data_IF_712894212104
#
_entry.id   IF_712894212104
#
_cell.length_a   1.000
_cell.length_b   1.000
_cell.length_c   1.000
_cell.angle_alpha   90.00
_cell.angle_beta   90.00
_cell.angle_gamma   90.00
#
_symmetry.space_group_name_H-M   'P 1'
#
loop_
_entity.id
_entity.type
_entity.pdbx_description
1 polymer ?
#
# COMPACT_ATOMS: atom_id res chain seq x y z
N UNK A 1 -3.36 -22.73 33.16
CA UNK A 1 -5.03 -22.90 32.51
C UNK A 1 -4.91 -21.95 31.26
N UNK A 2 -4.64 -22.70 30.21
CA UNK A 2 -4.50 -21.78 29.29
C UNK A 2 -6.08 -21.86 28.55
N UNK A 3 -6.61 -20.20 28.79
CA UNK A 3 -7.81 -19.95 28.02
C UNK A 3 -7.57 -19.87 26.50
N UNK A 4 -7.61 -20.85 25.72
CA UNK A 4 -8.00 -20.40 23.97
C UNK A 4 -8.95 -19.55 23.62
N UNK A 5 -8.63 -18.33 23.61
CA UNK A 5 -9.89 -18.13 22.89
C UNK A 5 -9.70 -18.04 21.42
N UNK A 6 -10.21 -18.79 20.72
CA UNK A 6 -10.44 -19.04 19.36
C UNK A 6 -11.69 -17.68 18.90
N UNK A 7 -11.45 -16.63 17.88
CA UNK A 7 -12.79 -15.82 18.14
C UNK A 7 -12.63 -14.75 16.49
N UNK A 8 -11.45 -14.26 16.14
CA UNK A 8 -11.01 -13.58 14.80
C UNK A 8 -10.89 -13.77 14.05
N UNK A 9 -10.82 -14.16 12.90
CA UNK A 9 -10.31 -13.84 11.94
C UNK A 9 -10.15 -13.03 11.34
N UNK A 10 -9.26 -11.99 11.69
CA UNK A 10 -8.89 -10.97 11.57
C UNK A 10 -7.99 -10.99 10.64
N UNK A 11 -9.08 -11.00 9.28
CA UNK A 11 -8.23 -10.97 7.63
C UNK A 11 -8.08 -9.74 7.51
N UNK A 12 -7.34 -8.92 8.57
CA UNK A 12 -6.49 -7.61 8.25
C UNK A 12 -5.17 -7.77 9.19
N UNK A 13 -3.69 -6.85 8.10
CA UNK A 13 -2.42 -7.05 8.32
C UNK A 13 -2.33 -6.87 9.73
N UNK A 14 -1.58 -7.46 10.40
CA UNK A 14 -1.53 -6.96 11.72
C UNK A 14 -1.02 -5.73 12.31
N UNK A 15 -1.37 -4.79 12.73
CA UNK A 15 -1.45 -3.55 13.65
C UNK A 15 0.06 -2.70 13.43
N UNK A 16 -0.27 -1.91 12.49
CA UNK A 16 1.26 -1.31 12.35
C UNK A 16 2.41 -2.20 11.45
N UNK A 17 1.88 -3.21 10.70
CA UNK A 17 2.72 -3.39 9.46
C UNK A 17 2.21 -3.28 8.25
N UNK A 18 3.13 -2.58 7.36
CA UNK A 18 2.50 -2.62 5.45
C UNK A 18 1.92 -3.71 5.24
N UNK A 19 1.24 -3.82 4.18
CA UNK A 19 1.13 -4.99 3.47
C UNK A 19 0.99 -4.59 2.27
N UNK A 20 1.70 -4.69 1.23
CA UNK A 20 2.19 -4.70 0.01
C UNK A 20 0.86 -5.47 -1.07
N UNK A 21 0.31 -6.86 -0.55
CA UNK A 21 -0.56 -7.38 -1.40
C UNK A 21 -2.13 -6.39 -0.72
N UNK A 22 -2.57 -6.36 0.51
CA UNK A 22 -3.57 -5.37 0.57
C UNK A 22 -3.64 -4.15 0.11
N UNK A 23 -2.42 -3.12 -0.29
CA UNK A 23 -2.30 -1.83 -0.96
C UNK A 23 -2.74 -2.52 -2.26
N UNK A 24 -2.04 -3.56 -3.01
CA UNK A 24 -2.19 -3.82 -4.37
C UNK A 24 -4.17 -4.23 -4.62
N UNK A 25 -4.49 -4.85 -3.56
CA UNK A 25 -5.79 -4.98 -4.40
C UNK A 25 -6.57 -4.02 -3.81
N UNK A 26 -6.62 -3.12 -2.53
CA UNK A 26 -7.22 -2.05 -2.62
C UNK A 26 -7.08 -1.17 -3.70
N UNK A 27 -6.19 -0.77 -4.35
CA UNK A 27 -5.53 -0.08 -6.18
C UNK A 27 -6.10 -0.72 -7.12
N UNK A 28 -6.54 -1.74 -6.90
CA UNK A 28 -6.81 -2.69 -8.47
C UNK A 28 -8.53 -2.67 -8.18
N UNK A 29 -9.01 -2.25 -7.13
CA UNK A 29 -10.60 -2.06 -6.81
C UNK A 29 -10.90 -0.55 -7.41
N UNK A 30 -9.71 0.37 -7.21
CA UNK A 30 -10.41 1.68 -7.56
C UNK A 30 -10.02 1.68 -8.87
N UNK A 31 -8.75 0.76 -9.54
CA UNK A 31 -8.53 1.06 -11.01
C UNK A 31 -8.47 -1.11 -11.15
N UNK A 32 -9.71 -1.35 -11.83
CA UNK A 32 -9.65 -2.78 -12.25
C UNK A 32 -9.14 -3.19 -13.52
N UNK A 33 -8.55 -2.24 -14.37
CA UNK A 33 -7.39 -2.50 -15.03
C UNK A 33 -6.07 -2.29 -14.44
N UNK A 34 -5.53 -2.01 -13.79
CA UNK A 34 -4.40 -2.64 -12.59
C UNK A 34 -3.87 -4.26 -13.09
N UNK A 35 -2.54 -4.59 -13.63
CA UNK A 35 -2.27 -5.76 -13.79
C UNK A 35 -1.80 -6.26 -12.52
N UNK A 36 -2.18 -7.25 -12.09
CA UNK A 36 -2.46 -7.24 -10.40
C UNK A 36 -0.44 -7.78 -10.01
N UNK A 37 0.16 -7.91 -10.91
CA UNK A 37 1.74 -7.90 -10.83
C UNK A 37 2.37 -6.45 -10.45
N UNK A 38 1.50 -5.57 -11.71
CA UNK A 38 2.38 -4.42 -11.16
C UNK A 38 1.69 -3.56 -10.13
N UNK A 39 0.55 -3.58 -9.74
CA UNK A 39 -0.03 -3.38 -8.41
C UNK A 39 0.23 -3.82 -7.36
N UNK A 40 0.96 -5.22 -7.14
CA UNK A 40 2.09 -5.75 -5.95
C UNK A 40 3.38 -4.95 -6.30
N UNK A 41 3.98 -4.96 -7.20
CA UNK A 41 5.04 -4.78 -7.25
C UNK A 41 5.02 -2.90 -7.16
N UNK A 42 4.50 -2.15 -7.77
CA UNK A 42 4.18 -0.64 -7.27
C UNK A 42 3.92 -0.54 -5.71
N UNK A 43 2.88 -1.47 -5.26
CA UNK A 43 2.61 -1.08 -3.47
C UNK A 43 3.76 -1.53 -2.87
N UNK A 44 5.19 -2.59 -3.17
CA UNK A 44 6.01 -2.98 -2.53
C UNK A 44 7.31 -2.14 -2.71
N UNK A 45 7.36 -1.69 -3.58
CA UNK A 45 8.10 0.10 -3.43
C UNK A 45 7.50 1.12 -2.68
N UNK A 46 6.62 1.54 -3.23
CA UNK A 46 5.46 2.20 -2.50
C UNK A 46 6.10 2.45 -0.70
N UNK A 47 6.11 1.10 0.07
CA UNK A 47 6.89 0.93 1.24
C UNK A 47 7.95 1.64 1.10
N UNK A 48 9.22 1.32 0.42
CA UNK A 48 10.29 1.68 0.95
C UNK A 48 10.48 3.36 0.37
N UNK A 49 9.49 3.72 -0.32
CA UNK A 49 9.48 5.33 -0.72
C UNK A 49 8.86 5.89 0.06
N UNK A 50 7.99 5.38 0.74
CA UNK A 50 7.16 5.87 2.21
C UNK A 50 7.93 6.68 3.63
N UNK A 51 8.50 4.72 3.77
CA UNK A 51 9.62 5.25 4.57
C UNK A 51 10.79 6.31 4.40
N UNK A 52 11.26 6.49 2.99
CA UNK A 52 11.93 7.74 2.91
C UNK A 52 11.36 9.25 3.25
N UNK A 53 10.24 9.21 2.57
CA UNK A 53 8.95 10.17 2.70
C UNK A 53 8.92 10.71 4.17
N UNK A 54 9.22 9.71 5.22
CA UNK A 54 8.58 9.86 6.31
C UNK A 54 6.91 10.41 6.97
N UNK A 55 6.08 10.17 5.82
CA UNK A 55 5.05 10.96 6.23
C UNK A 55 3.92 10.03 4.83
N UNK A 56 2.56 10.48 5.40
CA UNK A 56 1.94 9.35 4.00
C UNK A 56 1.05 11.36 3.09
N UNK A 57 2.45 11.13 2.10
CA UNK A 57 1.69 12.10 0.99
C UNK A 57 1.94 11.37 -0.45
N UNK A 58 1.05 10.77 -0.77
CA UNK A 58 0.26 10.40 -1.79
C UNK A 58 0.63 11.02 -3.15
N UNK A 59 0.73 12.63 -3.21
CA UNK A 59 1.51 13.08 -4.57
C UNK A 59 2.38 13.16 -4.86
N UNK A 60 3.87 13.21 -3.45
CA UNK A 60 4.98 12.69 -3.61
C UNK A 60 5.10 11.36 -3.59
N UNK A 61 4.32 10.63 -3.28
CA UNK A 61 4.69 8.88 -2.97
C UNK A 61 4.29 8.76 -4.95
N UNK A 62 3.23 8.97 -5.56
CA UNK A 62 2.83 8.84 -6.57
C UNK A 62 4.48 9.63 -7.95
N UNK A 63 4.70 11.03 -7.42
CA UNK A 63 5.79 10.98 -8.44
C UNK A 63 7.09 10.31 -8.72
N UNK A 64 7.14 10.02 -7.04
CA UNK A 64 8.54 9.10 -7.31
C UNK A 64 8.34 7.70 -8.29
N UNK A 65 6.98 7.09 -7.60
CA UNK A 65 6.51 5.87 -8.54
C UNK A 65 6.63 6.36 -9.86
N UNK A 66 6.41 7.24 -9.98
CA UNK A 66 5.74 7.49 -11.60
C UNK A 66 7.45 7.51 -12.60
N UNK A 67 8.29 8.34 -11.67
CA UNK A 67 9.87 8.09 -11.82
C UNK A 67 10.06 7.10 -11.75
N UNK A 68 9.99 6.43 -11.40
CA UNK A 68 10.28 4.91 -11.43
C UNK A 68 10.62 4.15 -12.43
N UNK A 69 8.86 4.13 -13.17
CA UNK A 69 8.14 3.19 -13.62
C UNK A 69 7.12 4.07 -14.71
N UNK A 70 7.73 5.39 -15.36
CA UNK A 70 7.10 6.15 -16.37
C UNK A 70 6.54 5.51 -17.34
N UNK A 71 6.77 3.87 -17.83
CA UNK A 71 6.21 3.52 -19.12
C UNK A 71 4.73 2.66 -18.49
N UNK A 72 4.71 3.00 -17.19
CA UNK A 72 3.31 2.12 -16.57
C UNK A 72 2.47 3.10 -16.59
N UNK A 73 2.23 4.45 -16.72
CA UNK A 73 1.39 5.24 -16.75
C UNK A 73 1.05 5.81 -15.37
N UNK A 74 0.72 7.24 -15.26
CA UNK A 74 0.54 8.31 -14.31
C UNK A 74 -0.15 7.43 -13.25
N UNK A 75 -1.76 6.98 -13.88
CA UNK A 75 -2.84 6.41 -13.19
C UNK A 75 -2.50 5.44 -12.41
N UNK A 76 -1.74 4.20 -12.07
CA UNK A 76 -1.02 3.32 -11.96
C UNK A 76 -0.11 3.67 -10.38
N UNK A 77 0.99 4.54 -10.86
CA UNK A 77 1.18 5.12 -9.99
C UNK A 77 0.52 6.09 -8.42
N UNK A 78 -0.47 6.75 -9.31
CA UNK A 78 -1.48 7.65 -8.52
C UNK A 78 -1.98 6.64 -7.41
N UNK A 79 -2.85 6.05 -8.03
CA UNK A 79 -4.14 4.86 -7.60
C UNK A 79 -3.58 4.55 -6.67
N UNK A 80 -2.37 3.44 -7.21
CA UNK A 80 -1.21 2.77 -5.88
C UNK A 80 -0.62 3.59 -4.50
N UNK A 81 -0.24 4.96 -5.01
CA UNK A 81 -0.01 5.99 -3.82
C UNK A 81 -0.73 6.07 -3.39
N UNK A 82 -1.99 6.34 -3.46
CA UNK A 82 -3.49 7.06 -2.93
C UNK A 82 -3.92 5.95 -1.70
N UNK A 83 -3.74 4.78 -2.07
CA UNK A 83 -4.41 3.32 -1.58
C UNK A 83 -3.02 3.03 -0.51
N UNK A 84 -1.73 2.75 -0.69
CA UNK A 84 -0.86 3.11 0.27
C UNK A 84 -0.84 3.96 1.58
N UNK A 85 -1.21 5.13 0.88
CA UNK A 85 -1.42 6.43 2.08
C UNK A 85 -2.71 5.85 2.80
N UNK A 86 -3.54 5.75 2.17
CA UNK A 86 -4.87 5.44 2.83
C UNK A 86 -4.94 4.52 3.68
N UNK A 87 -3.72 3.25 3.55
CA UNK A 87 -3.31 1.73 4.29
C UNK A 87 -3.12 2.56 5.77
N UNK A 88 -1.85 3.40 5.32
CA UNK A 88 -0.83 3.82 6.52
C UNK A 88 -1.51 4.76 7.32
N UNK A 89 -2.70 5.42 6.95
CA UNK A 89 -3.09 6.11 8.08
C UNK A 89 -4.51 5.64 8.73
N UNK A 90 -4.82 4.53 7.74
CA UNK A 90 -6.20 3.72 8.50
C UNK A 90 -5.20 3.01 9.55
N UNK A 91 -4.33 2.50 9.55
CA UNK A 91 -3.68 1.10 10.18
C UNK A 91 -2.70 1.27 10.72
N UNK A 92 -2.74 3.21 11.32
CA UNK A 92 -1.52 4.09 12.33
C UNK A 92 0.28 3.22 11.80
N UNK A 93 0.10 2.86 10.75
CA UNK A 93 1.92 2.18 10.37
C UNK A 93 2.75 3.04 10.38
N UNK A 94 4.13 2.73 11.30
CA UNK A 94 5.36 3.60 11.54
C UNK A 94 5.88 3.58 9.73
N UNK A 95 6.46 4.91 9.81
CA UNK A 95 7.19 4.92 8.32
C UNK A 95 8.66 5.19 9.39
N UNK A 96 8.87 5.03 10.34
CA UNK A 96 10.09 5.18 11.01
C UNK A 96 11.05 4.02 11.14
#
# INVERSE_FOLDING_TARGET
MNTYGEGERVFGPPQGTYDAAWVAAAARQADPGLAPELALRLATEAWALLREIGEPDANELARRLLSDHAAQGATAASVVARAACDFVTAYDVPLA
#
